data_IF_686712695074
#
_entry.id   IF_686712695074
#
_cell.length_a   1.000
_cell.length_b   1.000
_cell.length_c   1.000
_cell.angle_alpha   90.00
_cell.angle_beta   90.00
_cell.angle_gamma   90.00
#
_symmetry.space_group_name_H-M   'P 1'
#
loop_
_entity.id
_entity.type
_entity.pdbx_description
1 polymer ?
#
# COMPACT_ATOMS: atom_id res chain seq x y z
N UNK A 1 -22.46 -35.39 19.40
CA UNK A 1 -22.58 -35.93 17.76
C UNK A 1 -21.14 -35.61 16.99
N UNK A 2 -20.27 -36.52 16.60
CA UNK A 2 -18.84 -36.46 16.65
C UNK A 2 -18.79 -36.67 14.56
N UNK A 3 -18.16 -35.67 13.83
CA UNK A 3 -17.44 -36.08 12.89
C UNK A 3 -15.66 -35.43 13.02
N UNK A 4 -15.11 -36.92 12.39
CA UNK A 4 -13.78 -37.43 12.89
C UNK A 4 -12.91 -35.99 11.75
N UNK A 5 -11.73 -35.54 12.41
CA UNK A 5 -10.49 -35.26 12.22
C UNK A 5 -9.84 -36.59 10.98
N UNK A 6 -9.12 -35.73 10.01
CA UNK A 6 -7.61 -36.14 9.55
C UNK A 6 -7.40 -35.58 8.65
N UNK A 7 -5.77 -34.78 8.99
CA UNK A 7 -5.08 -33.95 8.10
C UNK A 7 -4.14 -35.03 7.57
N UNK A 8 -3.89 -34.31 6.38
CA UNK A 8 -2.59 -33.94 5.76
C UNK A 8 -2.30 -32.90 4.63
N UNK A 9 -1.94 -31.53 5.08
CA UNK A 9 -1.28 -30.90 3.90
C UNK A 9 -3.24 -29.76 3.66
N UNK A 10 -2.72 -28.36 3.37
CA UNK A 10 -3.51 -28.23 2.71
C UNK A 10 -4.55 -26.97 3.07
N UNK A 11 -4.80 -25.59 2.50
CA UNK A 11 -5.71 -24.39 3.07
C UNK A 11 -6.88 -24.88 4.09
N UNK A 12 -7.20 -25.50 5.36
CA UNK A 12 -8.31 -24.87 6.03
C UNK A 12 -8.30 -24.19 7.14
N UNK A 13 -8.99 -23.01 7.14
CA UNK A 13 -9.49 -22.72 8.75
C UNK A 13 -9.76 -22.92 9.50
N UNK A 14 -8.57 -22.91 10.18
CA UNK A 14 -9.46 -23.13 11.89
C UNK A 14 -10.32 -23.11 12.40
N UNK A 15 -11.12 -24.18 12.65
CA UNK A 15 -12.54 -23.75 13.89
C UNK A 15 -12.25 -24.35 15.03
N UNK A 16 -12.30 -22.87 15.80
CA UNK A 16 -12.03 -22.94 16.98
C UNK A 16 -13.23 -23.63 18.04
N UNK A 17 -13.40 -24.48 18.41
CA UNK A 17 -14.54 -24.43 19.05
C UNK A 17 -14.35 -24.21 20.48
N UNK A 18 -15.48 -22.64 20.46
CA UNK A 18 -15.40 -22.16 21.68
C UNK A 18 -17.03 -22.51 22.61
N UNK A 19 -16.03 -23.26 23.83
CA UNK A 19 -17.54 -23.79 24.61
C UNK A 19 -18.34 -22.64 25.14
N UNK A 20 -19.21 -22.12 24.82
CA UNK A 20 -20.09 -20.58 25.00
C UNK A 20 -20.72 -20.87 26.84
N UNK A 21 -20.76 -22.46 27.54
CA UNK A 21 -20.99 -22.14 28.35
C UNK A 21 -20.10 -21.51 29.22
N UNK A 22 -18.72 -21.21 28.83
CA UNK A 22 -17.68 -20.59 29.60
C UNK A 22 -17.95 -18.74 29.04
N UNK A 23 -18.82 -18.28 28.70
CA UNK A 23 -18.42 -16.74 27.72
C UNK A 23 -19.52 -15.90 29.15
N UNK A 24 -18.58 -15.14 29.83
CA UNK A 24 -19.23 -13.67 30.10
C UNK A 24 -20.63 -13.45 29.08
N UNK A 25 -21.23 -12.30 29.78
CA UNK A 25 -22.55 -11.49 28.71
C UNK A 25 -21.56 -10.29 28.08
N UNK A 26 -20.17 -10.06 28.53
CA UNK A 26 -19.12 -9.49 27.30
C UNK A 26 -18.11 -10.10 26.43
N UNK A 27 -18.00 -11.11 26.15
CA UNK A 27 -16.98 -12.15 25.95
C UNK A 27 -17.46 -12.21 24.00
N UNK A 28 -18.66 -11.75 23.87
CA UNK A 28 -19.03 -11.91 22.96
C UNK A 28 -19.22 -10.82 21.85
N UNK A 29 -19.41 -9.20 23.05
CA UNK A 29 -18.81 -8.18 22.13
C UNK A 29 -17.31 -8.20 21.79
N UNK A 30 -16.27 -8.40 22.47
CA UNK A 30 -15.29 -9.22 21.94
C UNK A 30 -14.75 -9.95 20.57
N UNK A 31 -15.67 -10.62 20.54
CA UNK A 31 -15.92 -11.23 19.18
C UNK A 31 -16.77 -11.13 18.09
N UNK A 32 -17.09 -9.69 18.01
CA UNK A 32 -17.87 -8.67 17.45
C UNK A 32 -16.54 -7.65 16.64
N UNK A 33 -15.76 -7.70 17.66
CA UNK A 33 -14.31 -7.20 17.22
C UNK A 33 -13.49 -7.58 16.43
N UNK A 34 -14.11 -8.79 15.79
CA UNK A 34 -13.31 -9.13 13.98
C UNK A 34 -13.15 -8.54 13.45
N UNK A 35 -12.55 -7.57 13.64
CA UNK A 35 -12.29 -6.07 12.82
C UNK A 35 -12.64 -6.21 11.15
N UNK A 36 -13.40 -5.27 11.00
CA UNK A 36 -13.99 -4.98 9.93
C UNK A 36 -12.42 -4.69 8.74
N UNK A 37 -11.94 -5.40 7.76
CA UNK A 37 -10.89 -5.00 7.29
C UNK A 37 -11.48 -3.29 6.39
N UNK A 38 -10.38 -2.54 7.03
CA UNK A 38 -10.62 -0.82 6.63
C UNK A 38 -10.10 -1.42 4.91
N UNK A 39 -11.38 -1.10 4.15
CA UNK A 39 -11.26 -1.02 2.58
C UNK A 39 -10.70 0.35 2.22
N UNK A 40 -10.19 0.46 1.02
CA UNK A 40 -9.30 1.56 0.52
C UNK A 40 -9.96 1.66 -0.96
N UNK A 41 -10.74 3.16 -0.99
CA UNK A 41 -10.93 3.17 -2.94
C UNK A 41 -10.42 3.87 -3.54
N UNK A 42 -10.15 2.98 -4.79
CA UNK A 42 -9.10 4.09 -5.62
C UNK A 42 -8.74 4.82 -5.74
N UNK A 43 -9.62 5.79 -5.57
CA UNK A 43 -9.44 7.39 -5.75
C UNK A 43 -8.36 7.37 -4.23
N UNK A 44 -9.04 7.08 -3.07
CA UNK A 44 -8.13 7.04 -1.35
C UNK A 44 -6.60 7.12 -1.98
N UNK A 45 -6.24 5.79 -2.44
CA UNK A 45 -5.00 4.83 -3.22
C UNK A 45 -4.27 6.15 -4.01
N UNK A 46 -4.97 6.81 -4.63
CA UNK A 46 -4.47 8.02 -5.92
C UNK A 46 -4.12 8.89 -4.86
N UNK A 47 -4.91 9.31 -4.34
CA UNK A 47 -4.71 10.78 -3.24
C UNK A 47 -3.26 10.32 -2.76
N UNK A 48 -3.51 9.63 -1.64
CA UNK A 48 -1.99 9.04 -1.03
C UNK A 48 -1.09 8.70 -1.84
N UNK A 49 -1.05 7.78 -3.08
CA UNK A 49 0.06 8.29 -3.55
C UNK A 49 0.60 9.61 -4.58
N UNK A 50 -0.18 10.35 -4.82
CA UNK A 50 -0.44 11.62 -5.04
C UNK A 50 0.54 13.00 -3.58
N UNK A 51 0.17 12.62 -3.21
CA UNK A 51 0.72 13.16 -1.83
C UNK A 51 1.66 12.96 -1.30
N UNK A 52 2.18 11.51 -0.98
CA UNK A 52 3.17 10.78 -0.60
C UNK A 52 4.26 11.25 -1.68
N UNK A 53 4.05 11.08 -3.09
CA UNK A 53 4.88 11.68 -4.26
C UNK A 53 5.67 13.26 -3.89
N UNK A 54 4.64 13.77 -3.59
CA UNK A 54 4.49 15.47 -3.37
C UNK A 54 5.35 15.47 -2.42
N UNK A 55 5.09 15.10 -1.01
CA UNK A 55 6.20 14.99 0.09
C UNK A 55 7.57 14.67 0.09
N UNK A 56 7.47 13.55 -0.68
CA UNK A 56 9.14 12.93 -1.09
C UNK A 56 9.60 13.91 -1.88
N UNK A 57 8.69 14.60 -2.98
CA UNK A 57 9.84 15.87 -3.78
C UNK A 57 10.15 16.76 -3.07
N UNK A 58 9.05 17.27 -2.29
CA UNK A 58 9.55 18.90 -1.55
C UNK A 58 10.73 18.65 -0.22
N UNK A 59 10.50 17.29 0.11
CA UNK A 59 11.40 16.92 1.12
C UNK A 59 13.22 16.76 0.21
N UNK A 60 13.20 16.16 -0.85
CA UNK A 60 13.87 16.24 -1.84
C UNK A 60 14.56 17.67 -2.28
N UNK A 61 13.70 18.62 -2.27
CA UNK A 61 13.97 19.30 -3.42
C UNK A 61 14.28 19.32 -4.89
N UNK A 62 13.32 18.28 -5.40
CA UNK A 62 13.09 17.93 -6.85
C UNK A 62 11.84 17.94 -7.15
N UNK A 63 11.36 18.50 -8.40
CA UNK A 63 10.11 18.26 -9.15
C UNK A 63 9.13 17.48 -8.68
N UNK A 64 8.48 17.04 -8.34
CA UNK A 64 7.27 16.53 -8.41
C UNK A 64 6.91 15.92 -9.85
N UNK A 65 7.22 16.56 -10.53
CA UNK A 65 7.35 16.20 -12.43
C UNK A 65 8.12 15.57 -12.75
N UNK A 66 9.29 15.40 -12.29
CA UNK A 66 10.70 14.52 -12.33
C UNK A 66 10.05 13.16 -13.12
N UNK A 67 10.87 12.22 -14.05
CA UNK A 67 9.99 11.20 -14.18
C UNK A 67 9.93 10.09 -13.39
N UNK A 68 11.11 10.48 -12.60
CA UNK A 68 10.83 9.24 -11.30
C UNK A 68 9.77 9.24 -10.48
N UNK A 69 9.31 10.30 -10.49
CA UNK A 69 7.89 10.12 -9.99
C UNK A 69 6.60 10.08 -10.86
N UNK A 70 6.54 10.32 -11.98
CA UNK A 70 5.75 10.04 -13.00
C UNK A 70 6.09 8.41 -13.18
N UNK A 71 6.97 8.03 -13.09
CA UNK A 71 6.42 6.49 -13.48
C UNK A 71 6.27 5.47 -11.88
N UNK A 72 6.86 6.22 -11.08
CA UNK A 72 6.89 5.93 -9.96
C UNK A 72 5.03 5.65 -9.45
N UNK A 73 4.52 6.39 -9.94
CA UNK A 73 2.67 7.00 -9.86
C UNK A 73 2.13 5.57 -10.63
N UNK A 74 2.66 6.24 -11.89
CA UNK A 74 1.99 5.32 -13.03
C UNK A 74 2.21 3.83 -12.36
N UNK A 75 3.11 3.09 -12.42
CA UNK A 75 3.55 2.23 -11.90
C UNK A 75 2.86 0.99 -10.59
N UNK A 76 2.39 2.26 -9.62
CA UNK A 76 2.28 1.56 -8.42
C UNK A 76 0.67 1.64 -8.85
N UNK A 77 -0.19 3.18 -9.80
CA UNK A 77 -1.55 2.74 -10.06
C UNK A 77 -1.73 1.57 -11.17
N UNK A 78 -0.74 1.13 -12.01
CA UNK A 78 -1.02 0.09 -13.37
C UNK A 78 -0.83 -0.94 -12.09
N UNK A 79 0.03 -1.39 -11.08
CA UNK A 79 -0.27 -2.64 -10.23
C UNK A 79 -1.55 -2.70 -9.23
N UNK A 80 -2.19 -1.25 -8.79
CA UNK A 80 -3.31 -1.58 -7.62
C UNK A 80 -4.33 -2.24 -9.10
N UNK A 81 -4.39 -1.79 -9.84
CA UNK A 81 -5.26 -2.19 -10.84
C UNK A 81 -5.25 -3.74 -11.72
N UNK A 82 -4.12 -4.11 -11.79
CA UNK A 82 -3.51 -5.40 -11.79
C UNK A 82 -2.54 -5.60 -11.69
N UNK A 83 -2.28 -6.38 -10.38
CA UNK A 83 -0.62 -7.02 -10.12
C UNK A 83 -0.09 -7.86 -10.29
N UNK A 84 -0.64 -8.58 -11.72
CA UNK A 84 0.29 -9.00 -12.70
C UNK A 84 0.57 -8.39 -13.70
N UNK A 85 0.73 -6.93 -13.83
CA UNK A 85 1.16 -6.20 -14.65
C UNK A 85 2.61 -6.17 -15.09
N UNK A 86 3.32 -6.12 -16.03
CA UNK A 86 4.45 -6.04 -16.72
C UNK A 86 5.15 -4.77 -17.28
N UNK A 87 6.28 -4.42 -17.09
CA UNK A 87 7.06 -2.74 -17.32
C UNK A 87 5.87 -2.19 -18.95
N UNK A 88 5.49 -3.59 -19.99
CA UNK A 88 4.85 -3.10 -20.96
C UNK A 88 3.58 -2.42 -21.37
N UNK A 89 2.28 -3.05 -19.93
CA UNK A 89 1.14 -2.78 -19.65
C UNK A 89 1.56 -1.27 -18.90
N UNK A 90 2.28 -0.85 -17.99
CA UNK A 90 2.79 0.30 -17.54
C UNK A 90 2.40 1.31 -18.28
N UNK A 91 3.55 1.30 -19.23
CA UNK A 91 4.30 2.21 -20.56
C UNK A 91 3.13 2.50 -21.09
N UNK A 92 2.27 1.20 -21.63
CA UNK A 92 1.04 1.58 -22.48
C UNK A 92 -0.16 2.74 -21.86
N UNK A 93 -0.14 2.19 -20.53
CA UNK A 93 -1.33 2.89 -19.76
C UNK A 93 -0.52 4.08 -19.20
N UNK A 94 0.76 4.33 -19.44
CA UNK A 94 0.97 6.10 -19.17
C UNK A 94 0.80 7.04 -20.40
N UNK A 95 1.58 6.03 -21.62
CA UNK A 95 1.10 6.72 -23.09
C UNK A 95 0.03 7.11 -23.66
N UNK A 96 -0.77 5.57 -23.41
CA UNK A 96 -2.26 5.64 -24.49
C UNK A 96 -3.13 5.42 -23.00
N UNK A 97 -3.52 6.08 -22.36
CA UNK A 97 -4.50 5.93 -21.15
C UNK A 97 -5.59 5.21 -22.18
N UNK A 98 -6.49 4.15 -21.57
CA UNK A 98 -7.40 3.55 -22.45
C UNK A 98 -8.42 4.45 -21.66
N UNK A 99 -9.59 4.66 -21.87
CA UNK A 99 -10.92 4.86 -20.63
C UNK A 99 -9.98 4.08 -19.25
N UNK A 100 -9.36 5.96 -18.46
CA UNK A 100 -9.14 5.74 -17.49
C UNK A 100 -9.98 4.89 -16.33
N UNK A 101 -9.52 3.70 -15.42
CA UNK A 101 -10.38 3.19 -14.65
C UNK A 101 -10.66 4.53 -14.05
N UNK A 102 -12.14 4.32 -13.52
CA UNK A 102 -12.91 5.50 -13.23
C UNK A 102 -12.31 5.74 -11.60
N UNK A 103 -11.70 6.64 -11.29
CA UNK A 103 -11.50 6.78 -9.94
C UNK A 103 -12.63 6.43 -8.70
N UNK A 104 -12.90 4.97 -8.80
CA UNK A 104 -14.27 4.46 -7.71
C UNK A 104 -14.04 5.48 -6.61
N UNK A 105 -14.95 5.63 -6.12
CA UNK A 105 -15.18 6.11 -4.72
C UNK A 105 -15.77 4.93 -3.87
N UNK A 106 -15.95 3.77 -4.68
CA UNK A 106 -16.66 1.83 -3.74
C UNK A 106 -15.04 1.41 -3.27
N UNK A 107 -14.89 1.65 -1.72
CA UNK A 107 -13.93 0.93 -1.07
C UNK A 107 -13.34 -0.82 -1.42
N UNK A 108 -12.41 -1.22 -2.32
CA UNK A 108 -12.30 -2.54 -2.83
C UNK A 108 -11.11 -2.82 -2.32
N UNK A 109 -9.81 -1.95 -2.16
CA UNK A 109 -8.96 -2.83 -1.93
C UNK A 109 -8.13 -2.58 -0.46
N UNK A 110 -7.36 -4.13 0.33
CA UNK A 110 -7.36 -3.71 1.56
C UNK A 110 -5.79 -3.05 1.55
N UNK A 111 -5.41 -2.61 2.68
CA UNK A 111 -4.18 -2.29 3.31
C UNK A 111 -3.30 -3.11 2.78
N UNK A 112 -3.24 -4.11 2.48
CA UNK A 112 -1.84 -5.21 1.95
C UNK A 112 -1.67 -5.15 0.51
N UNK A 113 -2.94 -5.49 -0.36
CA UNK A 113 -2.84 -5.34 -1.78
C UNK A 113 -2.59 -3.44 -2.00
N UNK A 114 -2.73 -2.76 -1.30
CA UNK A 114 -2.26 -1.43 -1.52
C UNK A 114 -0.73 -1.03 -1.43
N UNK A 115 0.07 -1.83 -0.88
CA UNK A 115 0.90 -1.82 0.30
C UNK A 115 2.37 -2.73 -1.07
N UNK A 116 1.28 -4.12 -1.60
CA UNK A 116 2.11 -4.32 -2.89
C UNK A 116 2.73 -3.84 -3.92
N UNK A 117 0.63 -3.17 -4.43
CA UNK A 117 1.10 -2.54 -5.51
C UNK A 117 2.79 -1.29 -5.54
N UNK A 118 2.12 -0.61 -4.39
CA UNK A 118 3.18 0.86 -4.47
C UNK A 118 4.53 0.25 -4.49
N UNK A 119 4.96 -0.65 -3.26
CA UNK A 119 5.91 -1.38 -3.33
C UNK A 119 6.57 -2.06 -4.68
N UNK A 120 6.34 -2.78 -5.22
CA UNK A 120 6.01 -3.29 -6.27
C UNK A 120 6.33 -2.85 -7.80
N UNK A 121 5.76 -1.45 -7.73
CA UNK A 121 5.66 -0.38 -8.76
C UNK A 121 6.92 0.35 -8.67
N UNK A 122 6.77 0.77 -7.98
CA UNK A 122 8.40 1.51 -7.25
C UNK A 122 9.44 0.61 -7.37
N UNK A 123 9.91 -0.56 -7.30
CA UNK A 123 10.96 -1.23 -7.91
C UNK A 123 10.65 -1.51 -9.25
N UNK A 124 9.65 -1.31 -9.88
CA UNK A 124 9.58 -1.86 -11.26
C UNK A 124 10.25 -0.50 -12.21
N UNK A 125 9.51 0.94 -11.79
CA UNK A 125 9.70 1.86 -12.26
C UNK A 125 11.34 1.88 -12.20
N UNK A 126 12.16 2.10 -10.46
CA UNK A 126 13.28 2.51 -10.75
C UNK A 126 14.34 1.44 -11.90
N UNK A 127 14.03 -0.10 -11.45
CA UNK A 127 14.38 -1.23 -12.53
C UNK A 127 14.46 -0.78 -14.11
N UNK A 128 13.47 0.38 -14.29
CA UNK A 128 13.11 0.16 -16.54
C UNK A 128 13.69 1.83 -16.57
N UNK A 129 13.70 2.34 -16.03
CA UNK A 129 13.55 4.22 -16.26
C UNK A 129 15.07 4.30 -15.79
N UNK A 130 15.21 3.85 -14.65
CA UNK A 130 16.29 4.48 -13.98
C UNK A 130 17.96 2.88 -14.32
N UNK A 131 17.06 2.12 -14.41
CA UNK A 131 18.52 0.37 -14.07
C UNK A 131 19.24 0.78 -13.28
N UNK A 132 18.21 0.56 -12.16
CA UNK A 132 18.50 0.41 -10.37
C UNK A 132 17.59 0.15 -9.56
N UNK A 133 18.25 -0.20 -8.46
CA UNK A 133 17.20 -1.17 -7.70
C UNK A 133 16.71 0.52 -6.51
N UNK A 134 15.34 0.08 -5.97
CA UNK A 134 14.96 1.36 -5.50
C UNK A 134 15.75 2.10 -4.35
N UNK A 135 16.43 3.38 -4.10
CA UNK A 135 16.65 3.80 -3.07
C UNK A 135 16.13 4.50 -2.28
N UNK A 136 16.60 5.36 -1.22
CA UNK A 136 15.96 5.98 -0.07
C UNK A 136 14.65 7.05 -0.42
N UNK A 137 14.79 7.41 -1.41
CA UNK A 137 14.03 8.53 -1.81
C UNK A 137 12.85 7.55 -2.43
N UNK A 138 12.99 6.49 -2.99
CA UNK A 138 12.00 6.07 -3.44
C UNK A 138 11.02 5.24 -2.28
N UNK A 139 12.17 4.62 -1.20
CA UNK A 139 11.45 4.43 -0.13
C UNK A 139 10.56 5.27 1.16
N UNK A 140 11.14 6.39 0.50
CA UNK A 140 10.49 7.56 1.00
C UNK A 140 8.83 7.21 0.56
N UNK A 141 8.89 7.48 -1.01
CA UNK A 141 7.45 7.26 -1.56
C UNK A 141 6.77 6.48 -1.04
N UNK A 142 7.32 4.85 -0.77
CA UNK A 142 6.39 3.99 -0.42
C UNK A 142 5.64 4.47 0.71
N UNK A 143 6.62 4.69 1.95
CA UNK A 143 6.59 4.68 3.29
C UNK A 143 5.21 6.35 3.52
N UNK A 144 5.64 7.36 2.54
CA UNK A 144 4.62 8.60 2.79
C UNK A 144 3.36 8.03 2.13
N UNK A 145 3.36 7.49 1.14
CA UNK A 145 2.40 7.04 0.32
C UNK A 145 1.51 6.05 1.48
N UNK A 146 2.16 5.29 2.05
CA UNK A 146 1.24 4.49 2.62
C UNK A 146 0.75 4.92 4.28
N UNK A 147 1.37 5.97 4.71
CA UNK A 147 1.53 6.14 5.96
C UNK A 147 0.13 7.58 5.75
N UNK A 148 0.10 7.91 4.40
CA UNK A 148 -1.28 9.11 4.34
C UNK A 148 -2.27 8.20 3.94
N UNK A 149 -2.29 6.82 3.46
CA UNK A 149 -3.39 6.36 3.26
C UNK A 149 -3.92 5.98 4.83
N UNK A 150 -3.48 5.46 5.70
CA UNK A 150 -3.83 5.37 7.10
C UNK A 150 -4.13 6.93 7.62
N UNK A 151 -3.43 7.85 7.75
CA UNK A 151 -3.80 9.20 7.96
C UNK A 151 -3.31 10.22 7.13
N UNK A 152 -4.47 10.64 6.50
CA UNK A 152 -4.08 11.81 5.34
C UNK A 152 -3.67 13.21 5.35
N UNK A 153 -3.83 13.28 6.93
CA UNK A 153 -2.86 14.22 7.61
C UNK A 153 -1.83 14.35 8.10
N UNK A 154 -0.80 12.90 7.97
CA UNK A 154 0.32 12.49 8.35
C UNK A 154 1.81 14.16 7.12
N UNK A 155 2.39 14.20 8.44
CA UNK A 155 3.17 15.31 7.59
C UNK A 155 4.83 14.55 7.28
N UNK A 156 5.72 14.87 7.07
CA UNK A 156 7.22 14.24 6.92
C UNK A 156 7.38 13.66 8.26
N UNK A 157 7.64 14.63 9.20
CA UNK A 157 7.94 13.85 10.50
C UNK A 157 7.23 12.58 11.21
N UNK A 158 5.95 12.54 10.95
CA UNK A 158 5.20 11.65 11.40
C UNK A 158 5.34 9.98 10.31
N UNK A 159 5.53 10.45 9.07
CA UNK A 159 6.19 9.44 8.29
C UNK A 159 7.74 8.94 8.47
N UNK A 160 8.47 9.88 9.20
CA UNK A 160 10.07 9.85 9.43
C UNK A 160 9.94 8.56 10.41
N UNK A 161 9.05 9.46 12.24
CA UNK A 161 9.23 8.21 13.04
C UNK A 161 8.58 7.29 12.86
N UNK A 162 7.33 6.78 12.04
CA UNK A 162 7.10 5.62 12.27
C UNK A 162 7.45 4.21 11.36
N UNK A 163 8.15 4.98 10.19
CA UNK A 163 8.75 3.82 9.38
C UNK A 163 9.92 3.97 9.24
N UNK A 164 11.22 4.93 9.92
CA UNK A 164 12.39 4.84 10.45
C UNK A 164 12.70 5.12 11.67
N UNK A 165 14.32 4.24 12.22
CA UNK A 165 15.04 4.11 13.49
C UNK A 165 15.50 5.27 13.24
N UNK A 166 15.47 6.66 12.51
CA UNK A 166 16.63 7.35 12.81
C UNK A 166 15.46 8.88 12.33
N UNK A 167 16.33 9.86 12.88
CA UNK A 167 15.16 11.34 13.22
C UNK A 167 15.41 11.79 11.80
N UNK A 168 14.29 13.02 11.54
CA UNK A 168 14.07 13.13 10.48
C UNK A 168 15.24 14.21 9.63
N UNK A 169 15.77 14.54 10.34
CA UNK A 169 17.14 15.03 9.75
C UNK A 169 18.30 14.04 9.19
N UNK A 170 18.09 13.22 9.68
CA UNK A 170 19.06 11.83 8.95
C UNK A 170 18.30 11.36 7.69
N UNK A 171 17.03 11.25 7.90
CA UNK A 171 16.42 10.72 6.59
C UNK A 171 16.81 11.56 6.03
N UNK A 172 16.38 13.42 5.84
CA UNK A 172 16.88 13.73 5.11
C UNK A 172 18.41 14.25 3.88
N UNK A 173 19.17 13.75 4.98
CA UNK A 173 20.27 13.96 4.49
C UNK A 173 20.67 12.95 3.03
N UNK A 174 20.05 11.58 2.93
CA UNK A 174 19.74 10.63 1.59
C UNK A 174 19.30 10.69 1.09
N UNK A 175 18.52 12.65 1.07
CA UNK A 175 17.74 12.41 -0.36
C UNK A 175 18.29 13.29 -1.45
#
# INVERSE_FOLDING_TARGET
MSIIASSPDDDRIQIVDIDVSTLRPGDILALTENSLVKLYSRATVRTAMTDGVTMAADEANISSSDDRFIWAHAAAMTLLDNPSANWATVRNAHYAPGPAPTDDDDPQYTRDQVSQAVNNGIDLAAKHERRTVADDLDNLIVNAALTLLDDPDADFHKVATENYDECPSVIRSWL
#
